data_IF_542677020669
#
_entry.id   IF_542677020669
#
_cell.length_a   1.000
_cell.length_b   1.000
_cell.length_c   1.000
_cell.angle_alpha   90.00
_cell.angle_beta   90.00
_cell.angle_gamma   90.00
#
_symmetry.space_group_name_H-M   'P 1'
#
loop_
_entity.id
_entity.type
_entity.pdbx_description
1 polymer ?
#
# COMPACT_ATOMS: atom_id res chain seq x y z
N UNK A 1 -8.95 -23.92 -12.53
CA UNK A 1 -8.22 -23.63 -12.77
C UNK A 1 -6.76 -24.54 -11.74
N UNK A 2 -6.70 -25.65 -11.83
CA UNK A 2 -5.69 -26.51 -11.39
C UNK A 2 -4.63 -25.63 -11.48
N UNK A 3 -3.30 -25.66 -10.12
CA UNK A 3 -1.92 -24.75 -10.43
C UNK A 3 -1.01 -26.20 -9.87
N UNK A 4 -0.50 -26.29 -11.45
CA UNK A 4 0.73 -27.22 -11.44
C UNK A 4 1.88 -26.19 -11.82
N UNK A 5 2.93 -27.46 -11.51
CA UNK A 5 4.65 -26.78 -11.59
C UNK A 5 4.71 -25.68 -12.59
N UNK A 6 4.18 -26.44 -14.06
CA UNK A 6 4.08 -25.91 -15.09
C UNK A 6 3.59 -24.45 -15.43
N UNK A 7 1.77 -24.56 -14.95
CA UNK A 7 1.22 -23.29 -14.36
C UNK A 7 1.61 -21.95 -14.05
N UNK A 8 2.64 -22.24 -12.99
CA UNK A 8 2.90 -21.30 -12.19
C UNK A 8 4.59 -21.53 -12.13
N UNK A 9 5.09 -21.71 -13.52
CA UNK A 9 6.66 -20.89 -13.88
C UNK A 9 6.67 -19.57 -13.82
N UNK A 10 7.85 -19.11 -13.64
CA UNK A 10 8.50 -17.82 -13.51
C UNK A 10 6.97 -16.95 -13.29
N UNK A 11 6.02 -17.36 -12.82
CA UNK A 11 5.04 -16.13 -12.68
C UNK A 11 5.45 -15.47 -11.53
N UNK A 12 6.43 -15.25 -10.72
CA UNK A 12 7.26 -14.42 -10.19
C UNK A 12 8.08 -13.58 -10.43
N UNK A 13 8.30 -13.42 -11.93
CA UNK A 13 9.42 -13.08 -12.28
C UNK A 13 8.38 -11.46 -13.09
N UNK A 14 7.31 -11.69 -12.69
CA UNK A 14 6.10 -10.55 -13.11
C UNK A 14 5.54 -10.26 -11.83
N UNK A 15 4.99 -8.65 -12.07
CA UNK A 15 4.08 -7.69 -11.38
C UNK A 15 2.80 -8.59 -11.18
N UNK A 16 1.92 -7.76 -10.27
CA UNK A 16 0.46 -8.15 -9.90
C UNK A 16 0.29 -9.90 -9.95
N UNK A 17 -0.77 -10.01 -10.14
CA UNK A 17 -1.62 -11.18 -9.84
C UNK A 17 -1.80 -12.39 -10.88
N UNK A 18 -1.26 -13.23 -10.91
CA UNK A 18 -1.90 -14.36 -12.27
C UNK A 18 -2.78 -14.62 -12.23
N UNK A 19 -3.86 -15.09 -10.79
CA UNK A 19 -5.13 -15.67 -10.42
C UNK A 19 -5.99 -14.43 -10.43
N UNK A 20 -5.73 -13.25 -10.50
CA UNK A 20 -6.15 -11.87 -10.87
C UNK A 20 -7.16 -11.06 -9.56
N UNK A 21 -7.13 -10.00 -9.43
CA UNK A 21 -7.60 -9.56 -8.28
C UNK A 21 -8.79 -8.59 -8.33
N UNK A 22 -9.78 -8.49 -7.55
CA UNK A 22 -10.72 -7.97 -7.08
C UNK A 22 -11.05 -6.93 -5.87
N UNK A 23 -11.67 -5.75 -5.68
CA UNK A 23 -12.24 -5.21 -4.36
C UNK A 23 -13.66 -5.69 -4.43
N UNK A 24 -14.53 -5.89 -3.57
CA UNK A 24 -15.74 -6.34 -3.14
C UNK A 24 -15.95 -8.29 -3.30
N UNK A 25 -16.91 -9.30 -3.16
CA UNK A 25 -16.80 -10.06 -3.34
C UNK A 25 -18.42 -10.81 -3.29
N UNK A 26 -18.17 -12.04 -3.61
CA UNK A 26 -19.57 -12.97 -2.97
C UNK A 26 -20.18 -12.60 -1.84
N UNK A 27 -21.13 -13.31 -1.36
CA UNK A 27 -21.97 -13.68 -0.13
C UNK A 27 -21.04 -14.71 0.09
N UNK A 28 -20.73 -14.67 1.78
CA UNK A 28 -19.97 -15.78 2.32
C UNK A 28 -20.47 -17.19 2.31
N UNK A 29 -22.09 -17.39 2.18
CA UNK A 29 -22.55 -18.81 2.16
C UNK A 29 -22.13 -19.44 0.26
N UNK A 30 -22.46 -18.37 -0.67
CA UNK A 30 -22.11 -18.79 -1.71
C UNK A 30 -20.30 -19.18 -1.98
N UNK A 31 -19.28 -18.83 -1.06
CA UNK A 31 -18.20 -19.24 -0.92
C UNK A 31 -18.12 -20.13 -0.56
N UNK A 32 -18.80 -20.48 0.55
CA UNK A 32 -18.75 -22.02 1.31
C UNK A 32 -19.66 -23.01 0.36
N UNK A 33 -20.31 -22.60 -0.03
CA UNK A 33 -21.16 -23.64 -1.21
C UNK A 33 -20.28 -23.77 -2.47
N UNK A 34 -19.20 -23.62 -2.32
CA UNK A 34 -18.24 -23.59 -3.63
C UNK A 34 -16.84 -24.26 -3.06
N UNK A 35 -16.48 -23.89 -1.86
CA UNK A 35 -15.85 -24.90 -1.15
C UNK A 35 -16.14 -26.09 -1.06
N UNK A 36 -17.47 -26.47 -0.51
CA UNK A 36 -17.96 -27.94 -0.40
C UNK A 36 -18.30 -28.40 -1.50
N UNK A 37 -18.77 -27.80 -2.67
CA UNK A 37 -18.65 -28.20 -3.98
C UNK A 37 -17.60 -28.66 -4.63
N UNK A 38 -16.15 -28.01 -4.45
CA UNK A 38 -15.11 -28.27 -4.90
C UNK A 38 -14.20 -28.93 -4.38
N UNK A 39 -14.89 -29.98 -2.70
CA UNK A 39 -13.98 -30.20 -2.09
C UNK A 39 -12.96 -29.86 -1.72
N UNK A 40 -12.52 -28.46 -1.42
CA UNK A 40 -11.80 -27.64 -0.80
C UNK A 40 -11.24 -28.14 0.77
N UNK A 41 -9.77 -28.53 1.01
CA UNK A 41 -9.35 -28.98 2.80
C UNK A 41 -8.95 -27.80 3.24
N UNK A 42 -7.97 -26.54 1.88
CA UNK A 42 -7.19 -25.19 2.79
C UNK A 42 -7.70 -24.49 1.61
N UNK A 43 -8.02 -23.44 2.54
CA UNK A 43 -8.21 -21.85 1.88
C UNK A 43 -7.19 -20.97 1.95
N UNK A 44 -6.30 -20.60 1.64
CA UNK A 44 -5.62 -19.12 1.58
C UNK A 44 -6.21 -18.40 1.07
N UNK A 45 -6.21 -16.78 1.68
CA UNK A 45 -6.86 -15.79 1.41
C UNK A 45 -5.53 -14.43 1.71
N UNK A 46 -4.64 -14.10 0.09
CA UNK A 46 -4.33 -13.29 0.33
C UNK A 46 -4.43 -11.84 -0.28
N UNK A 47 -4.69 -11.02 0.95
CA UNK A 47 -4.56 -9.59 1.04
C UNK A 47 -4.96 -8.37 2.21
N UNK A 48 -5.45 -7.74 2.18
CA UNK A 48 -5.27 -6.54 3.82
C UNK A 48 -6.63 -6.96 4.54
N UNK A 49 -6.80 -5.92 5.38
CA UNK A 49 -7.75 -5.99 6.20
C UNK A 49 -8.96 -6.97 6.15
N UNK A 50 -9.00 -5.35 4.63
CA UNK A 50 -11.22 -6.45 4.10
C UNK A 50 -11.03 -7.73 3.87
N UNK A 51 -9.34 -8.00 3.20
CA UNK A 51 -9.61 -9.89 2.68
C UNK A 51 -9.75 -10.63 4.15
N UNK A 52 -9.12 -10.30 5.01
CA UNK A 52 -8.69 -11.14 6.57
C UNK A 52 -10.06 -10.81 7.22
N UNK A 53 -11.10 -9.41 7.27
CA UNK A 53 -12.65 -9.95 7.54
C UNK A 53 -13.10 -11.08 6.60
N UNK A 54 -13.01 -11.51 5.53
CA UNK A 54 -13.56 -12.13 4.59
C UNK A 54 -13.07 -13.28 5.14
N UNK A 55 -11.61 -13.60 5.30
CA UNK A 55 -11.35 -14.86 5.85
C UNK A 55 -11.90 -15.69 6.93
N UNK A 56 -12.22 -14.56 8.22
CA UNK A 56 -12.62 -14.90 9.31
C UNK A 56 -14.38 -15.19 9.26
N UNK A 57 -14.59 -14.45 8.13
CA UNK A 57 -16.49 -14.92 7.92
C UNK A 57 -16.34 -16.42 7.37
N UNK A 58 -15.88 -16.71 6.32
CA UNK A 58 -15.38 -18.06 5.83
C UNK A 58 -15.20 -18.97 6.64
N UNK A 59 -14.39 -18.98 7.51
CA UNK A 59 -13.80 -19.27 8.72
C UNK A 59 -15.46 -20.38 9.71
N UNK A 60 -15.88 -18.97 10.29
CA UNK A 60 -16.60 -19.23 11.02
C UNK A 60 -17.93 -19.86 10.45
N UNK A 61 -18.58 -19.87 9.15
CA UNK A 61 -19.38 -20.11 8.34
C UNK A 61 -18.85 -21.71 8.00
N UNK A 62 -18.32 -22.14 7.55
CA UNK A 62 -17.16 -23.42 7.92
C UNK A 62 -17.47 -24.28 9.18
N UNK A 63 -17.43 -22.87 10.02
CA UNK A 63 -17.56 -24.09 11.07
C UNK A 63 -18.67 -24.43 11.84
N UNK A 64 -19.61 -23.54 11.92
CA UNK A 64 -20.80 -23.80 11.45
C UNK A 64 -21.72 -24.90 10.64
N UNK A 65 -21.25 -25.03 10.28
CA UNK A 65 -21.57 -26.07 8.86
C UNK A 65 -20.58 -27.25 9.49
N UNK A 66 -19.62 -27.65 10.22
CA UNK A 66 -18.74 -28.33 10.63
C UNK A 66 -18.02 -29.36 9.66
N UNK A 67 -17.62 -27.94 8.13
CA UNK A 67 -16.79 -28.72 7.28
C UNK A 67 -15.20 -28.54 7.96
N UNK A 68 -14.37 -29.85 7.59
CA UNK A 68 -13.28 -29.84 7.65
C UNK A 68 -12.39 -28.98 6.90
N UNK A 69 -12.39 -27.91 6.96
CA UNK A 69 -11.39 -26.88 6.38
C UNK A 69 -10.79 -26.04 7.13
N UNK A 70 -9.38 -25.71 6.67
CA UNK A 70 -8.56 -24.54 6.84
C UNK A 70 -8.40 -23.65 6.62
N UNK A 71 -8.78 -22.23 7.09
CA UNK A 71 -8.69 -21.12 6.36
C UNK A 71 -7.33 -20.30 6.67
N UNK A 72 -6.32 -19.78 5.99
CA UNK A 72 -5.65 -19.31 5.66
C UNK A 72 -5.55 -18.13 5.78
N UNK A 73 -5.00 -16.61 6.45
CA UNK A 73 -5.31 -15.43 5.99
C UNK A 73 -3.51 -14.82 5.77
N UNK A 74 -3.23 -14.54 4.77
CA UNK A 74 -1.48 -14.38 4.10
C UNK A 74 -1.92 -12.45 4.22
N UNK A 75 -1.01 -12.07 5.26
CA UNK A 75 -1.05 -10.51 4.89
C UNK A 75 -0.30 -9.55 3.75
N UNK A 76 -1.33 -9.29 3.61
CA UNK A 76 -0.84 -8.00 2.35
C UNK A 76 -1.39 -7.42 1.96
N UNK A 77 -0.30 -6.14 2.52
CA UNK A 77 -0.44 -4.55 2.50
C UNK A 77 1.19 -3.99 1.65
N UNK A 78 1.10 -3.33 0.77
CA UNK A 78 2.21 -2.14 0.68
C UNK A 78 2.16 -1.10 1.13
N UNK A 79 1.04 -1.28 2.32
CA UNK A 79 1.64 0.35 3.37
C UNK A 79 2.01 0.39 4.69
N UNK A 80 2.49 -1.26 4.50
CA UNK A 80 3.19 -2.14 6.05
C UNK A 80 2.34 -1.91 7.81
N UNK A 81 1.12 -1.28 7.71
CA UNK A 81 0.30 -0.98 8.26
C UNK A 81 -0.76 -2.42 8.93
N UNK A 82 0.31 -3.66 9.06
CA UNK A 82 -0.27 -4.53 9.53
C UNK A 82 0.22 -5.02 11.17
N UNK A 83 -0.90 -4.50 12.06
CA UNK A 83 -0.41 -4.97 13.63
C UNK A 83 0.50 -6.58 13.88
N UNK A 84 0.96 -5.95 14.75
CA UNK A 84 2.06 -7.46 15.21
C UNK A 84 2.92 -7.58 13.92
N UNK A 85 3.08 -6.83 12.54
CA UNK A 85 4.31 -7.22 11.56
C UNK A 85 4.94 -6.02 11.34
N UNK A 86 5.98 -6.23 11.56
CA UNK A 86 7.25 -5.09 11.25
C UNK A 86 7.51 -5.03 9.70
N UNK A 87 6.69 -5.77 8.91
CA UNK A 87 6.83 -5.98 7.60
C UNK A 87 5.71 -6.31 7.30
N UNK A 88 5.10 -6.31 5.67
CA UNK A 88 4.69 -6.98 4.62
C UNK A 88 5.56 -7.15 3.59
N UNK A 89 4.86 -8.00 2.97
CA UNK A 89 5.84 -8.43 1.40
C UNK A 89 5.36 -7.22 -0.01
N UNK A 90 6.06 -6.75 -0.52
CA UNK A 90 5.72 -5.63 -1.65
C UNK A 90 5.97 -4.07 -1.25
N UNK A 91 6.20 -3.96 0.74
CA UNK A 91 6.60 -2.79 1.17
C UNK A 91 8.24 -2.35 0.83
N UNK A 92 9.11 -3.18 0.74
CA UNK A 92 10.74 -2.48 -0.05
C UNK A 92 10.37 -2.50 -1.64
N UNK A 93 10.22 -2.97 -2.54
CA UNK A 93 9.70 -2.65 -3.85
C UNK A 93 9.22 -1.40 -4.10
N UNK A 94 7.92 -1.13 -3.18
CA UNK A 94 7.00 0.01 -3.16
C UNK A 94 8.19 1.64 -2.74
N UNK A 95 9.08 0.99 -1.44
CA UNK A 95 9.87 2.13 -1.44
C UNK A 95 10.65 2.43 -2.30
N UNK A 96 11.70 1.20 -2.79
CA UNK A 96 12.22 1.32 -4.13
C UNK A 96 11.78 2.48 -5.48
N UNK A 97 10.74 1.55 -5.60
CA UNK A 97 10.17 2.59 -6.84
C UNK A 97 9.64 3.92 -6.50
N UNK A 98 9.16 4.03 -5.47
CA UNK A 98 8.95 5.82 -4.85
C UNK A 98 10.21 6.69 -4.85
N UNK A 99 11.70 6.11 -4.86
CA UNK A 99 12.50 6.66 -4.86
C UNK A 99 12.93 7.26 -6.43
N UNK A 100 12.31 6.40 -6.94
CA UNK A 100 12.59 6.93 -8.59
C UNK A 100 11.65 8.11 -9.15
N UNK A 101 9.92 8.00 -8.47
CA UNK A 101 9.65 9.01 -8.41
C UNK A 101 10.07 10.02 -8.14
N UNK A 102 10.77 10.13 -6.68
CA UNK A 102 11.28 11.20 -5.97
C UNK A 102 12.34 11.90 -6.91
N UNK A 103 13.46 11.04 -7.02
CA UNK A 103 14.41 11.43 -7.91
C UNK A 103 13.77 12.04 -9.42
N UNK A 104 12.74 11.71 -9.83
CA UNK A 104 12.66 12.62 -11.30
C UNK A 104 12.22 14.06 -10.99
N UNK A 105 11.10 13.92 -9.53
CA UNK A 105 10.65 15.37 -9.08
C UNK A 105 11.45 16.65 -8.54
N UNK A 106 12.41 15.70 -8.28
CA UNK A 106 13.58 16.12 -7.31
C UNK A 106 14.37 17.05 -8.69
N UNK A 107 14.38 16.25 -10.11
CA UNK A 107 15.63 16.64 -10.95
C UNK A 107 14.94 17.71 -12.06
N UNK A 108 13.37 17.87 -12.15
CA UNK A 108 12.37 18.75 -12.36
C UNK A 108 12.27 19.80 -11.58
N UNK A 109 12.23 20.45 -10.23
CA UNK A 109 11.76 21.55 -9.20
C UNK A 109 13.15 22.09 -9.62
N UNK A 110 14.50 21.12 -9.32
CA UNK A 110 16.30 21.75 -9.26
C UNK A 110 16.20 22.83 -10.98
N UNK A 111 15.54 22.09 -11.73
CA UNK A 111 15.54 22.88 -13.05
C UNK A 111 14.89 24.20 -13.56
N UNK A 112 13.82 24.36 -12.68
CA UNK A 112 13.17 25.03 -12.45
C UNK A 112 13.34 26.36 -11.89
N UNK A 113 13.02 27.65 -12.28
CA UNK A 113 13.11 28.91 -11.22
C UNK A 113 12.03 28.82 -10.40
N UNK A 114 12.30 28.80 -9.30
CA UNK A 114 11.56 28.51 -8.30
C UNK A 114 10.15 27.45 -8.06
N UNK A 115 10.93 26.21 -8.67
CA UNK A 115 10.48 24.30 -9.16
C UNK A 115 9.84 24.32 -7.70
N UNK A 116 8.38 23.52 -7.93
CA UNK A 116 8.09 22.79 -7.14
C UNK A 116 8.03 21.30 -7.50
N UNK A 117 8.85 20.08 -6.90
CA UNK A 117 8.54 18.72 -7.26
C UNK A 117 7.19 18.29 -6.15
N UNK A 118 6.04 17.77 -6.65
CA UNK A 118 4.93 16.87 -5.66
C UNK A 118 5.25 16.06 -6.17
N UNK A 119 5.30 14.43 -5.24
CA UNK A 119 5.12 13.34 -5.29
C UNK A 119 4.05 12.99 -4.48
N UNK A 120 3.22 12.45 -4.74
CA UNK A 120 1.89 11.30 -4.41
C UNK A 120 2.64 9.98 -4.35
N UNK A 121 2.59 9.83 -3.09
CA UNK A 121 2.68 7.89 -2.58
C UNK A 121 1.86 7.66 -2.01
N UNK A 122 2.25 5.92 -2.13
CA UNK A 122 0.80 5.27 -1.18
C UNK A 122 0.96 5.82 0.43
N UNK A 123 -0.13 4.93 1.15
CA UNK A 123 0.02 5.20 2.93
C UNK A 123 -1.52 5.84 2.68
N UNK A 124 -2.47 5.09 2.62
CA UNK A 124 -4.20 5.53 3.29
C UNK A 124 -4.34 5.95 4.28
N UNK A 125 -3.76 5.07 5.34
CA UNK A 125 -3.80 5.65 6.79
C UNK A 125 -2.66 5.77 7.96
N UNK A 126 -1.63 5.11 6.88
CA UNK A 126 0.21 5.46 8.05
C UNK A 126 1.04 5.75 6.72
N UNK A 127 1.88 6.61 7.07
CA UNK A 127 2.72 7.05 6.23
C UNK A 127 4.23 6.18 6.05
N UNK A 128 3.87 5.16 6.18
CA UNK A 128 5.25 4.28 6.04
C UNK A 128 6.52 4.36 4.55
N UNK A 129 5.62 4.01 3.65
CA UNK A 129 6.09 4.17 1.96
C UNK A 129 6.91 5.82 2.27
N UNK A 130 6.20 7.27 2.46
CA UNK A 130 6.21 8.19 2.05
C UNK A 130 7.59 8.76 3.12
N UNK A 131 7.52 8.36 4.51
CA UNK A 131 8.58 8.39 5.25
C UNK A 131 9.71 8.41 5.31
N UNK A 132 9.92 6.09 4.56
CA UNK A 132 11.11 5.74 4.16
C UNK A 132 11.46 6.30 3.10
N UNK A 133 10.74 6.47 2.40
CA UNK A 133 11.31 6.84 1.07
C UNK A 133 11.41 8.03 0.87
N UNK A 134 11.22 9.37 1.54
CA UNK A 134 11.96 10.60 1.87
C UNK A 134 12.80 10.92 2.52
N UNK A 135 12.97 9.61 3.82
CA UNK A 135 14.43 9.81 4.57
C UNK A 135 15.60 9.00 3.67
N UNK A 136 15.28 7.98 3.10
CA UNK A 136 16.58 7.46 2.08
C UNK A 136 16.73 8.30 1.07
N UNK A 137 16.17 8.53 0.26
CA UNK A 137 16.17 9.48 -0.99
C UNK A 137 16.87 11.03 -0.23
N UNK A 138 17.04 11.33 0.68
CA UNK A 138 17.43 12.83 1.35
C UNK A 138 17.47 14.39 0.36
N UNK A 139 16.05 14.29 -0.43
CA UNK A 139 15.63 14.83 -1.34
C UNK A 139 14.50 15.56 -1.36
N UNK A 140 14.00 14.95 -0.20
CA UNK A 140 12.46 15.32 0.37
C UNK A 140 12.74 16.94 1.21
N UNK A 141 11.98 17.80 0.84
CA UNK A 141 12.12 19.12 1.78
C UNK A 141 10.73 18.95 2.85
N UNK A 142 9.60 18.69 2.56
CA UNK A 142 8.30 17.93 3.01
C UNK A 142 7.87 16.91 2.43
N UNK A 143 8.10 16.05 4.15
CA UNK A 143 6.58 14.91 3.55
C UNK A 143 5.30 15.14 4.66
N UNK A 144 4.07 14.77 3.98
CA UNK A 144 3.12 15.10 4.11
C UNK A 144 2.46 13.50 4.36
N UNK A 145 2.05 13.36 5.59
CA UNK A 145 1.67 11.99 6.46
C UNK A 145 0.44 11.81 6.80
N UNK A 146 -0.30 10.87 7.01
CA UNK A 146 -2.10 10.87 7.71
C UNK A 146 -1.54 11.02 8.86
N UNK A 147 -0.30 10.70 9.65
CA UNK A 147 -0.46 10.73 11.15
C UNK A 147 0.00 12.27 12.13
N UNK A 148 0.16 12.75 10.64
CA UNK A 148 0.60 13.86 11.57
C UNK A 148 0.06 15.17 10.36
N UNK A 149 -1.29 15.89 11.74
CA UNK A 149 -2.18 16.96 11.15
C UNK A 149 -1.11 18.03 11.03
N UNK A 150 -1.44 18.78 9.74
CA UNK A 150 -1.11 20.27 8.98
C UNK A 150 -1.96 21.30 8.78
N UNK A 151 -1.45 22.27 8.51
CA UNK A 151 -2.44 23.14 7.68
C UNK A 151 -1.90 23.64 6.55
N UNK A 152 -2.08 23.85 5.43
CA UNK A 152 -1.93 24.87 4.14
C UNK A 152 -1.52 26.01 4.23
N UNK A 153 -2.68 26.95 4.62
CA UNK A 153 -2.11 27.99 5.25
C UNK A 153 -1.83 28.24 6.48
N UNK A 154 -1.61 29.79 6.79
CA UNK A 154 -1.23 30.34 8.47
C UNK A 154 -0.11 30.61 8.93
N UNK A 155 0.16 31.10 9.82
CA UNK A 155 1.78 31.44 9.91
C UNK A 155 2.64 30.20 10.39
N UNK A 156 2.45 28.59 10.58
CA UNK A 156 2.92 27.29 10.81
C UNK A 156 2.62 26.81 9.50
N UNK A 157 1.61 27.47 8.52
CA UNK A 157 1.45 26.59 7.14
C UNK A 157 2.39 25.89 6.57
N UNK A 158 2.25 25.19 5.73
CA UNK A 158 3.17 23.96 4.51
C UNK A 158 3.28 25.21 3.87
N UNK A 159 2.28 26.05 3.05
CA UNK A 159 2.49 26.99 1.97
C UNK A 159 3.60 28.15 2.44
N UNK A 160 3.33 28.47 3.45
CA UNK A 160 4.68 29.76 4.11
C UNK A 160 6.10 29.09 4.20
N UNK A 161 5.75 27.80 5.08
CA UNK A 161 7.35 27.25 4.80
C UNK A 161 7.74 26.94 3.26
N UNK A 162 7.10 26.56 2.43
CA UNK A 162 7.28 26.44 0.77
C UNK A 162 7.98 27.74 0.41
N UNK A 163 7.74 28.76 0.44
CA UNK A 163 7.41 30.13 0.24
C UNK A 163 9.25 30.40 1.32
N UNK A 164 9.03 29.92 1.80
CA UNK A 164 10.91 29.88 2.45
C UNK A 164 11.86 29.26 1.92
N UNK A 165 11.49 27.79 1.54
CA UNK A 165 12.38 27.28 0.84
C UNK A 165 12.72 27.84 -0.79
N UNK A 166 11.31 28.31 -1.13
CA UNK A 166 11.58 28.49 -2.67
C UNK A 166 12.55 30.04 -2.50
N UNK A 167 12.53 31.08 -1.40
CA UNK A 167 13.27 32.43 -1.44
C UNK A 167 14.51 31.88 -0.65
N UNK A 168 14.83 30.94 0.01
CA UNK A 168 16.19 30.12 0.51
C UNK A 168 17.19 29.27 -0.23
N UNK A 169 16.45 28.53 -0.60
CA UNK A 169 17.50 27.01 -1.70
C UNK A 169 16.73 27.36 -3.11
N UNK A 170 15.89 27.87 -3.55
CA UNK A 170 15.27 28.12 -5.05
C UNK A 170 14.57 27.43 -5.48
N UNK A 171 14.30 26.27 -4.80
CA UNK A 171 13.67 25.16 -5.12
C UNK A 171 12.79 24.11 -3.78
N UNK A 172 11.48 23.11 -3.76
CA UNK A 172 11.34 22.64 -3.29
C UNK A 172 10.40 21.51 -4.00
N UNK A 173 10.71 19.77 -3.26
CA UNK A 173 10.38 18.63 -2.95
C UNK A 173 9.50 18.21 -1.82
N UNK A 174 8.42 17.92 -2.53
CA UNK A 174 7.32 17.72 -1.36
C UNK A 174 6.71 16.28 -1.80
N UNK A 175 7.12 15.72 -0.63
CA UNK A 175 6.24 13.83 -0.48
C UNK A 175 5.05 14.44 0.21
N UNK A 176 3.72 13.48 -0.71
CA UNK A 176 2.54 13.43 0.07
C UNK A 176 2.03 12.18 -0.09
N UNK A 177 1.49 11.30 1.28
CA UNK A 177 0.98 10.47 1.70
C UNK A 177 -0.58 10.51 0.51
N UNK A 178 -1.11 9.44 0.45
CA UNK A 178 -2.53 9.58 -0.23
C UNK A 178 -3.38 10.19 0.76
N UNK A 179 -3.15 9.58 2.14
CA UNK A 179 -4.49 9.79 3.20
C UNK A 179 -3.90 10.98 3.93
N UNK A 180 -2.95 11.64 3.56
CA UNK A 180 -2.51 12.93 3.95
C UNK A 180 -3.27 14.36 3.81
N UNK A 181 -4.04 14.94 5.06
CA UNK A 181 -4.74 16.05 4.62
C UNK A 181 -6.12 16.29 4.30
N UNK A 182 -6.83 14.67 4.71
CA UNK A 182 -8.28 14.28 4.59
C UNK A 182 -9.08 14.81 6.07
#
# INVERSE_FOLDING_TARGET
MPLSRDVVENINLSGGSFLGVSRGGAKTSEIVDSIQARRIDMLFVIGGNGSHAGANAIHEECRKRKLKVSVVAVPKTIDNDILFMDKTFGFDTAVEEAQRAINSAYIEARSAYHGIGLVKLMGRSSGFIAMHASLSSGQIDVCLIPEVSFTLDGEHGVLRHLEHLLNTKGFCVVCVAEGAGQ
#
